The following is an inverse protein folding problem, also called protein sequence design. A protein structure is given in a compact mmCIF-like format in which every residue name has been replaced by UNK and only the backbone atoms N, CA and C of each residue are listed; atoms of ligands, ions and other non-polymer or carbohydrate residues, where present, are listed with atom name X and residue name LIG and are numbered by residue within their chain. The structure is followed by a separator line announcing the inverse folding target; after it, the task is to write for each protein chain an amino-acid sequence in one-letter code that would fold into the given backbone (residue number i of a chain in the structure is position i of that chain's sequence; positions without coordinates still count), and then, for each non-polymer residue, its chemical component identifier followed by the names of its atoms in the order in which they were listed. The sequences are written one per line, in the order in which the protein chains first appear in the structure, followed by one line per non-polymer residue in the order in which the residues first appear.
data_IF_893794318103
#
_entry.id   IF_893794318103
#
_cell.length_a   1.000
_cell.length_b   1.000
_cell.length_c   1.000
_cell.angle_alpha   90.00
_cell.angle_beta   90.00
_cell.angle_gamma   90.00
#
_symmetry.space_group_name_H-M   'P 1'
#
loop_
_entity.id
_entity.type
_entity.pdbx_description
1 polymer ?
#
# COMPACT_ATOMS: atom_id res chain seq x y z
N UNK A 1 23.71 26.47 -89.74
CA UNK A 1 22.25 25.32 -90.12
C UNK A 1 22.13 24.32 -89.27
N UNK A 2 21.10 23.85 -88.76
CA UNK A 2 20.73 22.66 -88.06
C UNK A 2 20.78 23.00 -86.60
N UNK A 3 19.34 23.30 -85.99
CA UNK A 3 17.95 22.76 -85.57
C UNK A 3 18.30 21.44 -85.15
N UNK A 4 17.78 20.89 -83.93
CA UNK A 4 17.09 22.00 -82.42
C UNK A 4 15.90 20.78 -82.04
N UNK A 5 16.27 20.06 -80.72
CA UNK A 5 15.20 19.66 -79.75
C UNK A 5 15.15 19.93 -78.58
N UNK A 6 13.95 20.09 -78.32
CA UNK A 6 13.59 20.78 -77.11
C UNK A 6 13.17 19.21 -76.02
N UNK A 7 13.65 19.40 -74.87
CA UNK A 7 12.41 19.00 -73.04
C UNK A 7 12.87 19.48 -72.36
N UNK A 8 12.18 20.53 -71.80
CA UNK A 8 10.77 20.20 -70.94
C UNK A 8 11.26 19.92 -69.51
N UNK A 9 11.62 21.38 -68.59
CA UNK A 9 11.39 22.04 -67.27
C UNK A 9 11.56 21.10 -66.04
N UNK A 10 12.02 20.89 -65.35
CA UNK A 10 12.67 20.99 -64.34
C UNK A 10 12.69 22.06 -63.16
N UNK A 11 11.29 22.05 -62.28
CA UNK A 11 11.13 23.38 -61.44
C UNK A 11 11.76 23.54 -60.06
N UNK A 12 12.49 24.95 -60.46
CA UNK A 12 12.60 24.96 -59.05
C UNK A 12 12.05 24.98 -57.73
N UNK A 13 13.30 24.48 -57.01
CA UNK A 13 13.24 24.60 -55.30
C UNK A 13 13.73 25.17 -54.36
N UNK A 14 12.64 25.21 -53.41
CA UNK A 14 12.54 26.71 -52.48
C UNK A 14 13.96 27.41 -51.89
N UNK A 15 13.62 28.79 -51.73
CA UNK A 15 14.61 29.18 -50.53
C UNK A 15 13.62 30.55 -50.25
N UNK A 16 12.44 30.53 -49.59
CA UNK A 16 11.88 31.76 -48.87
C UNK A 16 12.13 31.01 -47.12
N UNK A 17 13.29 32.00 -47.09
CA UNK A 17 13.51 31.67 -45.36
C UNK A 17 12.60 32.54 -44.41
N UNK A 18 12.10 31.84 -43.77
CA UNK A 18 11.17 32.59 -42.54
C UNK A 18 11.70 32.60 -41.38
N UNK A 19 12.30 33.52 -41.13
CA UNK A 19 12.68 34.07 -39.58
C UNK A 19 11.74 33.75 -38.68
N UNK A 20 11.54 33.34 -37.54
CA UNK A 20 10.45 33.28 -37.02
C UNK A 20 11.49 33.57 -35.73
N UNK A 21 11.47 35.02 -34.65
CA UNK A 21 12.35 34.73 -33.57
C UNK A 21 11.51 34.19 -32.42
N UNK A 22 13.03 32.97 -31.81
CA UNK A 22 12.65 32.34 -30.59
C UNK A 22 12.78 33.72 -29.09
N UNK A 23 11.84 34.20 -28.42
CA UNK A 23 12.47 34.01 -27.38
C UNK A 23 10.96 33.30 -25.91
N UNK A 24 11.39 32.45 -25.56
CA UNK A 24 11.56 32.37 -23.98
C UNK A 24 11.84 30.70 -23.74
N UNK A 25 12.75 30.99 -22.89
CA UNK A 25 13.48 30.21 -22.19
C UNK A 25 12.15 28.54 -21.22
N UNK A 26 13.16 27.36 -21.66
CA UNK A 26 13.10 26.34 -21.41
C UNK A 26 15.26 25.83 -21.06
N UNK A 27 15.09 25.58 -19.94
CA UNK A 27 16.75 24.88 -19.87
C UNK A 27 16.20 22.97 -20.57
N UNK A 28 16.84 22.95 -21.41
CA UNK A 28 16.84 22.04 -22.24
C UNK A 28 17.97 20.53 -21.34
N UNK A 29 17.01 19.43 -20.90
CA UNK A 29 17.95 18.83 -20.07
C UNK A 29 18.01 17.73 -21.13
N UNK A 30 19.20 17.70 -21.96
CA UNK A 30 19.87 16.87 -22.75
C UNK A 30 19.98 15.10 -21.51
N UNK A 31 19.06 14.65 -21.76
CA UNK A 31 19.39 13.40 -21.33
C UNK A 31 20.38 12.21 -22.48
N UNK A 32 21.43 12.27 -22.37
CA UNK A 32 22.76 11.77 -23.48
C UNK A 32 22.47 10.20 -23.10
N UNK A 33 22.10 9.46 -23.62
CA UNK A 33 22.13 8.13 -23.30
C UNK A 33 23.40 7.49 -22.76
N UNK A 34 23.42 6.61 -21.86
CA UNK A 34 24.91 5.79 -21.35
C UNK A 34 24.85 4.43 -21.68
N UNK A 35 25.18 3.99 -22.97
CA UNK A 35 25.24 2.79 -22.89
C UNK A 35 25.91 2.18 -21.61
N UNK A 36 26.04 0.62 -21.70
CA UNK A 36 26.80 -0.06 -21.06
C UNK A 36 27.59 -0.08 -19.64
N UNK A 37 27.41 -1.30 -18.69
CA UNK A 37 27.62 -1.66 -17.49
C UNK A 37 28.76 -0.96 -16.25
N UNK A 38 28.19 -0.56 -15.30
CA UNK A 38 28.75 -0.55 -13.63
C UNK A 38 27.23 0.03 -12.82
N UNK A 39 27.12 -1.24 -12.30
CA UNK A 39 26.89 -1.07 -10.67
C UNK A 39 25.69 -0.30 -10.36
N UNK A 40 24.53 -0.77 -10.63
CA UNK A 40 23.75 -0.33 -9.72
C UNK A 40 23.94 0.23 -8.29
N UNK A 41 24.30 1.63 -7.62
CA UNK A 41 23.88 1.77 -6.00
C UNK A 41 22.56 1.39 -5.78
N UNK A 42 22.08 0.48 -4.73
CA UNK A 42 21.37 0.76 -4.63
C UNK A 42 21.32 1.75 -3.51
N UNK A 43 20.77 2.60 -3.29
CA UNK A 43 20.14 3.64 -2.40
C UNK A 43 19.62 2.77 -1.23
N UNK A 44 20.12 2.15 -0.59
CA UNK A 44 19.92 1.60 0.83
C UNK A 44 19.72 3.01 1.56
N UNK A 45 18.14 3.11 1.61
CA UNK A 45 17.34 3.83 2.80
C UNK A 45 18.28 3.39 4.22
N UNK A 46 19.03 5.05 4.53
CA UNK A 46 19.75 4.60 5.92
C UNK A 46 18.85 4.50 7.12
N UNK A 47 19.34 3.22 7.44
CA UNK A 47 18.40 2.66 8.86
C UNK A 47 17.23 3.85 9.80
N UNK A 48 16.14 4.25 9.86
CA UNK A 48 14.78 4.93 10.59
C UNK A 48 16.12 5.13 11.71
N UNK A 49 16.53 6.64 12.41
CA UNK A 49 16.94 6.51 13.84
C UNK A 49 16.17 5.80 14.83
N UNK A 50 16.79 5.10 15.51
CA UNK A 50 16.25 4.27 16.43
C UNK A 50 14.88 5.55 17.29
N UNK A 51 13.59 4.84 17.59
CA UNK A 51 12.92 5.50 18.47
C UNK A 51 13.25 6.00 19.76
N UNK A 52 13.11 7.16 20.08
CA UNK A 52 13.23 7.96 21.62
C UNK A 52 12.86 6.45 22.66
N UNK A 53 13.95 6.26 22.96
CA UNK A 53 13.37 5.00 24.00
C UNK A 53 12.55 5.54 25.07
N UNK A 54 10.99 5.49 25.71
CA UNK A 54 10.38 5.63 26.29
C UNK A 54 10.80 5.93 27.79
N UNK A 55 10.73 7.23 28.28
CA UNK A 55 11.07 7.64 29.51
C UNK A 55 10.97 6.54 30.57
N UNK A 56 11.89 5.93 31.81
CA UNK A 56 11.70 4.71 32.55
C UNK A 56 10.97 4.99 33.00
N UNK A 57 9.89 4.36 33.41
CA UNK A 57 8.60 5.01 34.38
C UNK A 57 9.63 5.09 35.89
N UNK A 58 8.61 5.52 36.59
CA UNK A 58 9.22 6.10 37.87
C UNK A 58 9.11 4.67 38.57
N UNK A 59 10.39 4.41 39.49
CA UNK A 59 10.10 4.19 40.92
C UNK A 59 9.26 3.49 41.40
N UNK A 60 8.33 2.44 41.36
CA UNK A 60 7.43 2.20 42.29
C UNK A 60 7.37 2.44 43.91
N UNK A 61 6.61 3.00 44.69
CA UNK A 61 6.36 3.37 45.98
C UNK A 61 7.26 2.22 46.67
N UNK A 62 7.78 2.32 47.80
CA UNK A 62 8.55 1.79 48.81
C UNK A 62 7.49 1.00 49.54
N UNK A 63 6.61 -0.57 49.46
CA UNK A 63 6.08 -1.06 50.17
C UNK A 63 6.38 -0.53 51.55
N UNK A 64 4.82 -0.18 52.18
CA UNK A 64 4.90 0.43 53.68
C UNK A 64 5.59 -1.39 54.62
N UNK A 65 6.44 -0.63 55.79
CA UNK A 65 7.03 -1.48 56.52
C UNK A 65 5.73 -2.23 57.69
N UNK A 66 6.39 -3.56 57.51
CA UNK A 66 4.82 -4.64 58.41
C UNK A 66 5.03 -3.91 59.79
N UNK A 67 3.62 -3.59 60.60
CA UNK A 67 3.70 -2.64 61.82
C UNK A 67 4.68 -4.10 62.97
N UNK A 68 4.77 -3.19 63.58
CA UNK A 68 5.80 -3.49 64.70
C UNK A 68 4.87 -4.16 65.95
N UNK A 69 5.26 -5.73 66.31
CA UNK A 69 4.43 -6.36 67.47
C UNK A 69 4.31 -5.31 68.55
N UNK A 70 2.80 -5.49 69.67
CA UNK A 70 2.79 -4.87 70.50
C UNK A 70 3.28 -4.62 71.45
N UNK A 71 4.07 -3.69 72.26
CA UNK A 71 4.82 -3.50 74.02
C UNK A 71 4.07 -3.83 74.62
N UNK A 72 4.74 -4.63 75.34
CA UNK A 72 4.11 -5.16 76.48
C UNK A 72 3.32 -3.96 78.09
N UNK A 73 3.10 -4.27 78.92
CA UNK A 73 2.05 -2.86 79.40
C UNK A 73 2.72 -2.83 80.26
N UNK A 74 3.24 -1.36 80.15
CA UNK A 74 3.67 -0.12 81.82
C UNK A 74 2.47 -0.02 82.06
N UNK A 75 2.80 0.09 84.09
CA UNK A 75 1.43 0.30 84.45
C UNK A 75 0.86 1.91 84.65
N UNK A 76 0.02 1.49 85.44
CA UNK A 76 -1.18 2.90 85.65
C UNK A 76 -0.57 4.42 86.42
N UNK A 77 -0.88 5.51 86.21
CA UNK A 77 -0.66 6.11 87.39
C UNK A 77 -1.36 7.88 86.68
N UNK A 78 -2.23 8.42 88.02
CA UNK A 78 -3.43 9.29 87.33
C UNK A 78 -2.81 10.65 86.36
N UNK A 79 -4.43 11.74 86.60
CA UNK A 79 -4.52 11.74 85.42
C UNK A 79 -3.87 13.40 85.51
N UNK A 80 -3.68 14.15 84.93
CA UNK A 80 -3.32 15.25 84.50
C UNK A 80 -4.63 16.18 83.59
N UNK A 81 -5.06 17.60 84.20
CA UNK A 81 -6.30 17.93 83.52
C UNK A 81 -6.42 18.67 82.61
N UNK A 82 -7.22 19.33 82.57
CA UNK A 82 -7.79 19.68 81.18
C UNK A 82 -7.33 20.68 80.45
N UNK A 83 -6.66 20.30 79.11
CA UNK A 83 -6.31 21.60 78.15
C UNK A 83 -7.66 22.26 77.29
N UNK A 84 -8.07 23.60 77.57
CA UNK A 84 -8.82 24.74 77.23
C UNK A 84 -9.08 24.27 75.50
N UNK A 85 -10.44 24.24 74.84
CA UNK A 85 -10.29 23.70 73.59
C UNK A 85 -9.98 24.81 72.96
N UNK A 86 -9.08 24.68 71.34
CA UNK A 86 -9.28 26.02 70.82
C UNK A 86 -10.01 26.08 69.81
N UNK A 87 -10.41 27.04 69.09
CA UNK A 87 -11.38 27.39 68.42
C UNK A 87 -11.30 26.98 66.97
N UNK A 88 -12.71 26.95 66.17
CA UNK A 88 -12.90 26.31 65.24
C UNK A 88 -12.06 26.66 63.95
N UNK A 89 -11.27 26.37 62.99
CA UNK A 89 -10.95 26.79 61.85
C UNK A 89 -12.33 27.66 60.73
N UNK A 90 -11.86 28.46 60.06
CA UNK A 90 -12.76 29.51 59.51
C UNK A 90 -13.54 28.51 57.94
N UNK A 91 -14.35 28.25 57.78
CA UNK A 91 -15.04 27.52 56.36
C UNK A 91 -14.23 28.19 55.70
N UNK A 92 -14.33 27.04 54.45
CA UNK A 92 -13.33 26.97 53.26
C UNK A 92 -14.25 27.66 52.27
N UNK A 93 -14.16 28.65 51.42
CA UNK A 93 -15.04 29.65 50.87
C UNK A 93 -15.53 28.06 49.52
N UNK A 94 -16.51 28.53 48.74
CA UNK A 94 -17.04 27.73 47.99
C UNK A 94 -16.05 27.15 46.66
N UNK A 95 -16.01 26.01 46.06
CA UNK A 95 -15.22 25.38 44.96
C UNK A 95 -16.12 26.21 43.77
N UNK A 96 -15.54 26.98 42.53
CA UNK A 96 -16.00 27.28 41.43
C UNK A 96 -17.04 26.23 40.41
N UNK A 97 -17.23 26.60 39.69
CA UNK A 97 -18.37 25.92 38.75
C UNK A 97 -17.35 25.22 37.81
N UNK A 98 -17.91 23.77 37.63
CA UNK A 98 -17.35 22.93 36.98
C UNK A 98 -17.67 23.57 35.41
N UNK A 99 -16.45 23.48 34.28
CA UNK A 99 -16.27 24.48 32.63
C UNK A 99 -17.23 23.28 32.43
N UNK A 100 -18.19 23.54 31.84
CA UNK A 100 -19.44 23.06 30.51
C UNK A 100 -18.22 21.83 29.60
N UNK A 101 -18.57 20.69 29.64
CA UNK A 101 -18.12 19.59 28.52
C UNK A 101 -18.14 20.72 27.11
N UNK A 102 -16.77 20.29 25.65
CA UNK A 102 -17.17 21.09 25.27
C UNK A 102 -17.72 19.85 23.86
N UNK A 103 -18.89 20.57 23.14
CA UNK A 103 -19.43 20.12 21.86
C UNK A 103 -18.73 19.19 21.22
N UNK A 104 -18.45 18.01 20.93
CA UNK A 104 -18.18 17.32 20.23
C UNK A 104 -18.91 17.48 18.36
N UNK A 105 -18.51 17.77 17.53
CA UNK A 105 -18.93 18.26 16.23
C UNK A 105 -19.61 16.66 15.79
N UNK A 106 -20.41 16.17 14.93
CA UNK A 106 -20.94 15.12 14.71
C UNK A 106 -20.64 15.50 13.45
N UNK A 107 -19.23 14.46 13.03
CA UNK A 107 -19.03 14.40 11.72
C UNK A 107 -19.72 13.30 11.01
N UNK A 108 -20.69 13.67 9.20
CA UNK A 108 -21.78 12.99 9.21
C UNK A 108 -20.74 11.74 8.62
N UNK A 109 -21.26 10.70 8.72
CA UNK A 109 -20.06 9.36 8.61
C UNK A 109 -20.03 9.14 6.72
N UNK A 110 -20.62 10.11 6.05
CA UNK A 110 -20.62 10.13 4.72
C UNK A 110 -18.89 11.21 4.45
N UNK A 111 -18.86 12.04 5.19
CA UNK A 111 -17.51 12.76 5.02
C UNK A 111 -16.63 11.87 5.45
N UNK A 112 -16.44 11.17 6.62
CA UNK A 112 -15.46 10.49 6.54
C UNK A 112 -15.16 9.37 5.80
N UNK A 113 -16.71 8.62 4.95
CA UNK A 113 -16.14 7.85 4.10
C UNK A 113 -15.18 8.35 2.93
N UNK A 114 -15.44 9.75 2.45
CA UNK A 114 -14.79 10.22 1.59
C UNK A 114 -12.83 10.81 2.01
N UNK A 115 -13.36 10.98 3.35
CA UNK A 115 -11.98 11.50 4.04
C UNK A 115 -11.02 10.02 3.89
N UNK A 116 -11.41 8.40 4.13
CA UNK A 116 -10.81 7.37 4.63
C UNK A 116 -10.55 6.29 3.65
N UNK A 117 -11.03 6.74 2.34
CA UNK A 117 -11.16 5.65 1.29
C UNK A 117 -10.44 6.37 -0.02
N UNK A 118 -9.18 7.10 0.24
CA UNK A 118 -8.11 7.69 -0.86
C UNK A 118 -7.49 6.82 -1.54
N UNK A 119 -7.08 5.77 -1.31
CA UNK A 119 -6.24 4.78 -1.76
C UNK A 119 -6.68 4.58 -3.26
N UNK A 120 -6.19 3.69 -4.04
CA UNK A 120 -6.23 3.01 -4.92
C UNK A 120 -6.64 1.54 -5.16
N UNK A 121 -8.02 1.86 -5.97
CA UNK A 121 -8.70 0.64 -5.90
C UNK A 121 -8.13 -0.54 -6.76
N UNK A 122 -7.13 -0.83 -7.63
CA UNK A 122 -6.07 -1.51 -8.12
C UNK A 122 -4.80 -1.41 -8.68
N UNK A 123 -3.82 -2.10 -9.03
CA UNK A 123 -2.86 -1.68 -9.26
C UNK A 123 -2.65 -0.69 -10.81
N UNK A 124 -3.60 -1.18 -11.89
CA UNK A 124 -3.66 -0.01 -12.53
C UNK A 124 -4.09 1.78 -12.08
N UNK A 125 -4.78 1.75 -11.20
CA UNK A 125 -5.00 2.94 -10.62
C UNK A 125 -3.66 3.83 -9.71
N UNK A 126 -2.69 2.88 -9.47
CA UNK A 126 -1.58 3.13 -9.07
C UNK A 126 -0.53 3.56 -10.06
N UNK A 127 -0.50 2.63 -11.24
CA UNK A 127 0.18 3.61 -11.82
C UNK A 127 -0.07 4.27 -12.63
N UNK A 128 -1.67 5.17 -12.93
CA UNK A 128 -2.49 6.17 -13.53
C UNK A 128 -1.71 7.36 -12.39
N UNK A 129 -1.27 7.03 -11.45
CA UNK A 129 -0.87 7.58 -10.06
C UNK A 129 0.82 7.65 -10.37
N UNK A 130 1.66 7.34 -11.32
CA UNK A 130 2.79 7.49 -11.03
C UNK A 130 3.47 6.40 -10.68
N UNK A 131 3.08 5.08 -9.80
CA UNK A 131 3.90 4.26 -9.46
C UNK A 131 4.35 3.29 -10.70
N UNK A 132 5.70 3.78 -11.12
CA UNK A 132 5.97 3.01 -11.99
C UNK A 132 6.78 1.59 -11.76
N UNK A 133 6.76 1.24 -10.77
CA UNK A 133 8.07 0.26 -10.04
C UNK A 133 6.97 -1.02 -9.70
N UNK A 134 7.11 -2.37 -10.51
CA UNK A 134 6.64 -3.77 -9.80
C UNK A 134 7.20 -4.18 -8.35
N UNK A 135 5.99 -4.57 -7.66
CA UNK A 135 5.96 -4.58 -5.93
C UNK A 135 4.96 -5.19 -5.69
N UNK A 136 5.04 -4.68 -4.10
CA UNK A 136 3.55 -5.02 -3.10
C UNK A 136 3.25 -3.17 -2.80
N UNK A 137 1.87 -3.57 -2.84
CA UNK A 137 1.61 -2.34 -2.69
C UNK A 137 0.06 -2.91 -1.54
N UNK A 138 -0.80 -1.56 -0.87
CA UNK A 138 -1.55 -1.47 -0.39
C UNK A 138 -3.15 -0.91 -1.45
N UNK A 139 -4.02 -1.43 -1.52
CA UNK A 139 -5.10 -0.96 -2.56
C UNK A 139 -6.40 -1.27 -1.47
N UNK A 140 -7.32 -0.68 -1.93
CA UNK A 140 -8.83 -0.36 -1.24
C UNK A 140 -9.86 -0.91 -2.27
N UNK A 141 -9.81 -1.82 -2.64
CA UNK A 141 -10.95 -2.40 -3.75
C UNK A 141 -12.26 -2.21 -3.48
N UNK A 142 -12.76 -2.13 -1.93
CA UNK A 142 -14.01 -2.16 -1.62
C UNK A 142 -14.32 -1.55 -0.18
N UNK A 143 -14.87 -1.04 0.25
CA UNK A 143 -15.56 -1.36 1.59
C UNK A 143 -14.23 -0.13 2.87
N UNK A 144 -13.28 0.70 1.91
CA UNK A 144 -11.96 0.83 2.63
C UNK A 144 -11.23 0.14 3.15
N UNK A 145 -11.69 -1.54 3.10
CA UNK A 145 -10.83 -2.61 3.89
C UNK A 145 -9.46 -2.41 2.62
N UNK A 146 -8.13 -2.15 3.72
CA UNK A 146 -7.24 -2.89 2.77
C UNK A 146 -6.35 -4.27 2.31
N UNK A 147 -6.16 -4.01 1.04
CA UNK A 147 -5.16 -5.44 0.63
C UNK A 147 -4.65 -5.40 0.00
N UNK A 148 -3.38 -6.11 0.59
CA UNK A 148 -1.60 -5.95 -0.08
C UNK A 148 -1.79 -7.06 -1.11
N UNK A 149 -1.20 -6.41 -2.16
CA UNK A 149 -1.30 -7.33 -3.55
C UNK A 149 0.25 -6.88 -4.08
N UNK A 150 0.88 -7.80 -4.92
CA UNK A 150 1.62 -7.62 -5.78
C UNK A 150 1.12 -6.77 -7.24
N UNK A 151 1.55 -5.75 -7.65
CA UNK A 151 1.93 -5.40 -9.03
C UNK A 151 2.15 -5.52 -9.66
N UNK A 152 2.36 -5.94 -11.33
CA UNK A 152 3.22 -5.82 -12.21
C UNK A 152 3.07 -4.85 -12.55
N UNK A 153 3.97 -3.69 -12.54
CA UNK A 153 3.57 -2.10 -13.17
C UNK A 153 4.66 -2.67 -14.70
N UNK A 154 5.67 -3.27 -15.24
CA UNK A 154 6.19 -3.66 -16.56
C UNK A 154 5.85 -4.07 -17.94
N UNK A 155 4.97 -5.15 -17.58
CA UNK A 155 4.45 -6.39 -18.40
C UNK A 155 3.47 -5.86 -19.35
N UNK A 156 3.38 -5.71 -20.25
CA UNK A 156 2.36 -5.55 -21.31
C UNK A 156 1.47 -4.53 -20.85
N UNK A 157 2.28 -3.05 -20.67
CA UNK A 157 1.70 -1.73 -20.15
C UNK A 157 1.39 -1.74 -18.58
N UNK A 158 1.65 -2.33 -18.19
CA UNK A 158 1.60 -2.51 -16.63
C UNK A 158 0.46 -2.28 -15.98
N UNK A 159 0.48 -2.56 -14.55
CA UNK A 159 -0.83 -1.77 -13.73
C UNK A 159 -1.66 -3.29 -13.34
N UNK A 160 -0.88 -4.61 -14.02
CA UNK A 160 -1.56 -5.80 -13.49
C UNK A 160 -1.76 -6.25 -11.85
N UNK A 161 -2.72 -6.76 -11.45
CA UNK A 161 -2.45 -7.19 -10.46
C UNK A 161 -2.06 -8.85 -10.39
N UNK A 162 -1.28 -9.30 -9.77
CA UNK A 162 -1.02 -10.60 -9.35
C UNK A 162 -1.68 -11.27 -8.63
N UNK A 163 -2.08 -12.49 -8.47
CA UNK A 163 -2.84 -13.29 -7.61
C UNK A 163 -2.47 -14.91 -7.33
N UNK A 164 -1.29 -15.17 -8.18
CA UNK A 164 -0.71 -16.37 -8.19
C UNK A 164 0.59 -15.84 -8.57
N UNK A 165 1.89 -16.71 -7.87
CA UNK A 165 3.24 -16.84 -8.51
C UNK A 165 3.75 -18.16 -8.14
N UNK A 166 4.42 -19.00 -9.81
CA UNK A 166 5.30 -19.69 -9.37
C UNK A 166 6.31 -19.69 -9.25
N UNK A 167 7.60 -19.79 -9.60
CA UNK A 167 8.86 -19.58 -9.94
C UNK A 167 10.01 -20.85 -9.33
N UNK A 168 9.62 -21.53 -8.15
CA UNK A 168 10.76 -22.35 -7.93
C UNK A 168 10.46 -23.69 -7.30
N UNK A 169 9.05 -23.59 -6.56
CA UNK A 169 8.79 -24.81 -5.74
C UNK A 169 8.80 -24.64 -4.54
N UNK A 170 9.30 -23.51 -3.68
CA UNK A 170 9.34 -23.25 -2.62
C UNK A 170 8.28 -23.42 -1.67
N UNK A 171 7.24 -23.14 -2.47
CA UNK A 171 6.05 -23.57 -1.45
C UNK A 171 4.94 -24.52 -2.36
N UNK A 172 4.86 -25.35 -1.25
CA UNK A 172 3.54 -26.13 -1.50
C UNK A 172 2.32 -25.92 -1.37
N UNK A 173 1.63 -26.28 -3.02
CA UNK A 173 0.21 -26.04 -3.63
C UNK A 173 -0.57 -26.47 -3.20
N UNK A 174 -0.44 -27.80 -2.62
CA UNK A 174 -1.34 -29.17 -2.30
C UNK A 174 -1.98 -28.87 -1.13
N UNK A 175 -2.92 -27.74 -0.83
CA UNK A 175 -3.69 -27.29 0.01
C UNK A 175 -4.90 -27.68 0.00
N UNK A 176 -5.43 -27.01 1.27
CA UNK A 176 -7.30 -27.33 1.51
C UNK A 176 -7.78 -26.33 1.40
N UNK A 177 -9.01 -26.18 1.33
CA UNK A 177 -9.84 -25.39 0.61
C UNK A 177 -9.69 -24.04 1.45
N UNK A 178 -9.68 -24.17 2.73
CA UNK A 178 -9.47 -22.70 3.73
C UNK A 178 -8.15 -22.04 3.51
N UNK A 179 -7.46 -22.82 2.60
CA UNK A 179 -5.83 -22.16 2.30
C UNK A 179 -6.19 -21.78 1.33
N UNK A 180 -6.81 -22.34 0.20
CA UNK A 180 -7.39 -21.29 -0.92
C UNK A 180 -8.43 -20.09 -0.64
N UNK A 181 -9.04 -20.48 0.49
CA UNK A 181 -9.86 -19.29 0.76
C UNK A 181 -9.44 -17.84 1.33
N UNK A 182 -8.39 -18.03 1.85
CA UNK A 182 -7.55 -16.97 2.30
C UNK A 182 -6.43 -16.78 1.81
N UNK A 183 -5.76 -17.46 1.13
CA UNK A 183 -4.34 -17.31 0.40
C UNK A 183 -3.19 -17.96 1.03
N UNK A 184 -2.13 -17.60 0.39
CA UNK A 184 -1.12 -18.62 1.41
C UNK A 184 0.14 -18.42 0.44
N UNK A 185 1.02 -18.81 1.09
CA UNK A 185 2.56 -18.46 -0.09
C UNK A 185 3.82 -17.40 0.96
N UNK A 186 4.49 -16.43 0.38
CA UNK A 186 5.38 -16.22 0.40
C UNK A 186 5.49 -14.67 -0.70
N UNK A 187 5.63 -13.34 0.34
CA UNK A 187 5.71 -12.40 -0.45
C UNK A 187 6.91 -11.95 -1.34
N UNK A 188 7.85 -13.26 -1.29
CA UNK A 188 9.40 -12.83 -1.68
C UNK A 188 9.22 -13.59 -3.15
N UNK A 189 8.49 -14.97 -2.45
CA UNK A 189 8.92 -16.19 -3.98
C UNK A 189 7.23 -16.70 -4.66
N UNK A 190 6.56 -17.23 -3.99
CA UNK A 190 5.56 -18.15 -4.56
C UNK A 190 4.52 -17.97 -3.79
N UNK A 191 3.26 -17.45 -4.35
CA UNK A 191 1.88 -17.34 -3.61
C UNK A 191 0.71 -17.50 -4.33
N UNK A 192 -0.59 -17.97 -3.36
CA UNK A 192 -1.82 -18.27 -3.97
C UNK A 192 -2.79 -16.71 -3.34
N UNK A 193 -3.19 -15.48 -3.83
CA UNK A 193 -3.50 -14.35 -2.87
C UNK A 193 -5.06 -14.57 -2.29
N UNK A 194 -5.69 -15.64 -2.46
CA UNK A 194 -6.92 -16.32 -1.80
C UNK A 194 -8.25 -15.77 -2.15
N UNK A 195 -8.74 -16.56 -2.57
CA UNK A 195 -9.84 -16.78 -3.49
C UNK A 195 -11.15 -15.32 -3.05
N UNK A 196 -10.69 -15.77 -1.42
CA UNK A 196 -12.13 -14.11 -0.85
C UNK A 196 -11.98 -13.34 -1.55
N UNK A 197 -10.53 -12.58 -1.67
CA UNK A 197 -9.10 -10.86 -2.39
C UNK A 197 -9.78 -11.48 -3.97
N UNK A 198 -9.34 -12.44 -4.80
CA UNK A 198 -9.38 -12.61 -5.59
C UNK A 198 -11.38 -12.56 -6.30
N UNK A 199 -11.98 -12.65 -5.22
CA UNK A 199 -13.53 -12.47 -5.81
C UNK A 199 -13.87 -10.94 -5.40
N UNK A 200 -13.64 -10.52 -4.52
CA UNK A 200 -13.73 -8.79 -4.36
C UNK A 200 -12.83 -8.07 -5.69
N UNK A 201 -11.67 -8.91 -5.94
CA UNK A 201 -10.84 -7.76 -7.32
C UNK A 201 -11.77 -8.06 -8.46
N UNK A 202 -12.27 -8.71 -8.86
CA UNK A 202 -12.65 -9.47 -9.88
C UNK A 202 -14.56 -8.79 -9.83
N UNK A 203 -15.15 -8.51 -8.66
CA UNK A 203 -16.52 -8.25 -8.75
C UNK A 203 -16.83 -6.88 -9.09
N UNK A 204 -15.48 -6.20 -8.58
CA UNK A 204 -15.40 -4.34 -8.64
C UNK A 204 -15.28 -4.10 -9.78
N UNK A 205 -14.07 -4.32 -10.79
CA UNK A 205 -13.75 -4.45 -11.78
C UNK A 205 -14.33 -4.98 -13.10
N UNK A 206 -14.22 -4.41 -14.02
CA UNK A 206 -14.16 -5.18 -15.43
C UNK A 206 -12.47 -5.88 -15.64
N UNK A 207 -12.48 -6.89 -15.27
CA UNK A 207 -11.04 -7.02 -15.21
C UNK A 207 -10.93 -8.33 -16.35
N UNK A 208 -9.60 -8.02 -16.93
CA UNK A 208 -8.60 -8.95 -18.08
C UNK A 208 -7.91 -10.15 -17.65
N UNK A 209 -7.71 -11.49 -17.84
CA UNK A 209 -6.83 -12.00 -17.41
C UNK A 209 -5.93 -12.51 -18.31
N UNK A 210 -4.60 -12.23 -18.11
CA UNK A 210 -3.19 -12.55 -18.38
C UNK A 210 -2.81 -13.56 -17.77
N UNK A 211 -2.13 -14.63 -18.46
CA UNK A 211 -1.55 -15.78 -18.20
C UNK A 211 -0.01 -15.95 -18.62
N UNK A 212 1.08 -15.61 -17.35
CA UNK A 212 2.58 -15.78 -18.47
C UNK A 212 3.21 -17.13 -17.73
N UNK A 213 3.67 -17.84 -18.89
CA UNK A 213 4.35 -19.10 -18.81
C UNK A 213 5.59 -18.90 -18.89
N UNK A 214 6.49 -19.44 -18.30
CA UNK A 214 7.81 -20.03 -18.96
C UNK A 214 8.83 -21.56 -18.48
N UNK A 215 9.17 -21.97 -19.49
CA UNK A 215 9.52 -23.47 -19.52
C UNK A 215 11.12 -23.58 -18.69
N UNK A 216 11.52 -24.45 -18.92
CA UNK A 216 12.73 -24.85 -18.22
C UNK A 216 14.17 -24.20 -18.95
N UNK A 217 13.63 -24.47 -20.50
CA UNK A 217 14.82 -23.98 -21.53
C UNK A 217 14.50 -21.83 -21.47
N UNK A 218 13.78 -21.23 -20.39
CA UNK A 218 13.52 -19.94 -20.71
C UNK A 218 12.45 -19.37 -21.83
N UNK A 219 12.21 -20.47 -22.17
CA UNK A 219 10.60 -20.13 -22.97
C UNK A 219 9.91 -19.12 -22.76
N UNK A 220 9.71 -18.39 -23.03
CA UNK A 220 8.41 -17.63 -22.06
C UNK A 220 7.07 -17.59 -23.24
N UNK A 221 5.69 -17.64 -22.79
CA UNK A 221 4.70 -17.44 -23.55
C UNK A 221 3.46 -17.40 -22.45
N UNK A 222 2.30 -16.06 -23.38
CA UNK A 222 1.10 -15.82 -22.58
C UNK A 222 0.38 -16.00 -23.04
N UNK A 223 -1.11 -15.86 -22.45
CA UNK A 223 -2.82 -15.98 -23.01
C UNK A 223 -3.55 -14.73 -22.14
N UNK A 224 -4.00 -14.01 -23.15
CA UNK A 224 -4.97 -13.04 -22.68
C UNK A 224 -6.07 -13.47 -22.76
N UNK A 225 -7.25 -12.82 -21.75
CA UNK A 225 -8.60 -13.46 -21.69
C UNK A 225 -9.45 -12.63 -21.45
N UNK A 226 -10.61 -11.71 -22.53
CA UNK A 226 -10.86 -10.38 -22.06
C UNK A 226 -11.66 -9.98 -21.25
N UNK A 227 -12.19 -11.16 -20.21
CA UNK A 227 -13.08 -10.90 -18.88
C UNK A 227 -12.69 -12.39 -18.26
N UNK A 228 -12.34 -11.73 -17.16
CA UNK A 228 -12.17 -12.92 -15.68
C UNK A 228 -12.80 -12.67 -14.17
N UNK A 229 -13.46 -13.28 -14.05
CA UNK A 229 -14.40 -13.33 -12.88
C UNK A 229 -13.84 -14.30 -11.92
N UNK A 230 -14.25 -14.32 -10.71
CA UNK A 230 -14.01 -15.18 -9.40
C UNK A 230 -15.51 -14.93 -8.88
N UNK A 231 -16.27 -16.32 -8.70
CA UNK A 231 -17.54 -15.71 -8.36
C UNK A 231 -17.52 -16.00 -6.12
N UNK A 232 -18.51 -15.89 -5.85
CA UNK A 232 -18.40 -16.07 -3.80
C UNK A 232 -18.18 -17.46 -3.68
N UNK A 233 -18.01 -17.93 -2.36
CA UNK A 233 -17.96 -18.89 -1.84
C UNK A 233 -19.01 -20.10 -1.54
N UNK A 234 -20.26 -19.59 -1.77
CA UNK A 234 -21.84 -20.07 -1.85
C UNK A 234 -21.49 -20.66 -3.37
N UNK A 235 -20.91 -19.93 -4.75
CA UNK A 235 -20.86 -20.60 -5.73
C UNK A 235 -19.54 -21.42 -6.04
N UNK A 236 -18.64 -21.96 -4.99
CA UNK A 236 -17.98 -22.64 -4.59
C UNK A 236 -16.52 -21.47 -5.61
N UNK A 237 -16.34 -20.17 -5.04
CA UNK A 237 -15.49 -19.39 -6.76
C UNK A 237 -15.23 -19.85 -7.83
N UNK A 238 -16.39 -20.91 -8.47
CA UNK A 238 -16.59 -20.72 -9.85
C UNK A 238 -15.58 -20.00 -10.80
N UNK A 239 -14.95 -20.13 -11.43
CA UNK A 239 -13.75 -19.26 -12.63
C UNK A 239 -15.42 -19.20 -13.76
N UNK A 240 -15.54 -17.95 -14.21
CA UNK A 240 -15.86 -16.72 -15.04
C UNK A 240 -14.78 -16.76 -16.35
N UNK A 241 -14.36 -17.32 -17.26
CA UNK A 241 -13.50 -16.72 -18.13
C UNK A 241 -14.61 -16.53 -19.19
N UNK A 242 -13.66 -14.94 -19.98
CA UNK A 242 -14.33 -14.61 -20.97
C UNK A 242 -13.80 -15.25 -22.17
N UNK A 243 -13.53 -14.73 -23.54
CA UNK A 243 -13.17 -14.83 -24.84
C UNK A 243 -11.78 -15.15 -24.76
N UNK A 244 -10.83 -15.73 -25.47
CA UNK A 244 -9.51 -15.88 -25.63
C UNK A 244 -9.92 -14.28 -26.60
N UNK A 245 -8.44 -13.86 -26.23
CA UNK A 245 -8.25 -12.50 -26.84
C UNK A 245 -6.63 -12.66 -27.87
N UNK A 246 -5.20 -12.97 -26.94
CA UNK A 246 -4.24 -13.11 -27.78
C UNK A 246 -3.38 -13.53 -26.90
N UNK A 247 -2.48 -14.03 -27.95
CA UNK A 247 -1.35 -15.33 -27.09
C UNK A 247 0.05 -15.77 -27.66
N UNK A 248 1.13 -16.06 -27.29
CA UNK A 248 1.65 -17.05 -27.98
C UNK A 248 1.87 -18.38 -27.44
N UNK A 249 0.75 -19.13 -26.48
CA UNK A 249 0.65 -19.92 -25.68
C UNK A 249 0.15 -21.32 -26.11
N UNK A 250 -0.71 -20.77 -26.99
CA UNK A 250 -1.64 -22.10 -28.16
C UNK A 250 -0.90 -22.48 -28.74
N UNK A 251 0.10 -21.79 -29.61
CA UNK A 251 1.28 -21.93 -30.59
C UNK A 251 2.29 -23.32 -29.92
N UNK A 252 2.95 -22.92 -29.09
CA UNK A 252 4.45 -23.62 -28.85
C UNK A 252 4.04 -25.01 -27.97
N UNK A 253 3.28 -25.41 -27.53
CA UNK A 253 2.93 -26.52 -27.30
C UNK A 253 3.23 -26.62 -25.65
N UNK A 254 2.41 -25.36 -24.51
CA UNK A 254 2.97 -25.41 -23.16
C UNK A 254 1.74 -25.79 -22.61
#
# INVERSE_FOLDING_TARGET
MGKGTQQIFLALLCFAVAKCQEEKTCPEVKITGVNGTKKLDIIHGLPGAYGIMGPKGEPGDKGETGDTGPPGPPGEMGPPGDKGEKGDPGEHGPQGDKGSPGSASEIRQEYLDQIWCKGAKHCKQLLDRGVFLSGWYTIYPKDCKPMTVFCDMDTDGGGWTVFQRRMDGSVDFYRDWKAYKKGFGSRLTEFWLGNDNINILTTTTLTELRIDLTDFDNNSAFAKYQTFKVLDESQKYMMAVGKYAEGDAELEGF
#
